data_IF_000346780849
#
_entry.id   IF_000346780849
#
_cell.length_a   1.000
_cell.length_b   1.000
_cell.length_c   1.000
_cell.angle_alpha   90.00
_cell.angle_beta   90.00
_cell.angle_gamma   90.00
#
_symmetry.space_group_name_H-M   'P 1'
#
loop_
_entity.id
_entity.type
_entity.pdbx_description
1 polymer ?
#
# COMPACT_ATOMS: atom_id res chain seq x y z
N UNK A 1 -25.50 -9.14 -12.26
CA UNK A 1 -25.37 -9.24 -13.32
C UNK A 1 -24.05 -9.37 -13.57
N UNK A 2 -22.80 -10.04 -12.75
CA UNK A 2 -21.31 -10.00 -13.11
C UNK A 2 -21.14 -10.11 -14.28
N UNK A 3 -20.42 -9.05 -14.76
CA UNK A 3 -20.28 -8.38 -16.38
C UNK A 3 -18.64 -9.40 -16.58
N UNK A 4 -18.92 -10.43 -16.83
CA UNK A 4 -17.68 -10.89 -16.88
C UNK A 4 -16.59 -9.89 -18.42
N UNK A 5 -15.57 -9.41 -17.64
CA UNK A 5 -14.89 -8.88 -18.31
C UNK A 5 -13.86 -9.65 -19.52
N UNK A 6 -14.28 -9.95 -20.70
CA UNK A 6 -13.23 -10.80 -21.56
C UNK A 6 -12.28 -10.26 -21.93
N UNK A 7 -10.77 -10.37 -21.48
CA UNK A 7 -9.84 -10.08 -21.97
C UNK A 7 -9.67 -10.50 -23.12
N UNK A 8 -8.98 -9.83 -23.66
CA UNK A 8 -8.71 -9.91 -25.24
C UNK A 8 -7.39 -11.20 -25.24
N UNK A 9 -6.74 -11.39 -24.60
CA UNK A 9 -5.91 -12.64 -24.26
C UNK A 9 -5.66 -13.62 -22.83
N UNK A 10 -4.97 -14.17 -22.72
CA UNK A 10 -4.65 -14.93 -21.14
C UNK A 10 -3.63 -14.05 -20.09
N UNK A 11 -2.70 -13.56 -21.52
CA UNK A 11 -1.78 -12.95 -20.78
C UNK A 11 -2.18 -11.09 -20.20
N UNK A 12 -3.30 -10.65 -21.30
CA UNK A 12 -3.82 -9.73 -20.57
C UNK A 12 -4.86 -9.58 -18.95
N UNK A 13 -5.49 -10.97 -19.15
CA UNK A 13 -6.12 -11.37 -18.10
C UNK A 13 -5.55 -11.19 -16.92
N UNK A 14 -3.70 -12.13 -16.87
CA UNK A 14 -2.97 -12.45 -15.68
C UNK A 14 -2.27 -10.91 -15.37
N UNK A 15 -1.93 -9.71 -16.87
CA UNK A 15 -1.62 -8.74 -16.42
C UNK A 15 -2.77 -8.04 -15.43
N UNK A 16 -3.96 -7.69 -15.92
CA UNK A 16 -4.79 -7.71 -14.73
C UNK A 16 -5.27 -7.64 -13.42
N UNK A 17 -4.81 -8.36 -13.30
CA UNK A 17 -5.08 -9.51 -11.78
C UNK A 17 -3.99 -8.80 -11.20
N UNK A 18 -2.42 -8.70 -12.05
CA UNK A 18 -1.32 -9.17 -11.07
C UNK A 18 -1.73 -7.11 -10.92
N UNK A 19 -2.30 -5.96 -11.29
CA UNK A 19 -2.13 -4.74 -11.27
C UNK A 19 -3.19 -4.65 -10.22
N UNK A 20 -4.03 -5.00 -10.16
CA UNK A 20 -5.58 -5.74 -8.89
C UNK A 20 -4.61 -5.98 -8.16
N UNK A 21 -3.79 -7.15 -7.78
CA UNK A 21 -3.59 -7.22 -6.20
C UNK A 21 -2.14 -6.49 -6.33
N UNK A 22 -1.68 -5.69 -6.84
CA UNK A 22 -0.43 -4.45 -6.47
C UNK A 22 -1.24 -3.47 -5.65
N UNK A 23 -2.33 -3.13 -6.60
CA UNK A 23 -3.36 -1.97 -6.04
C UNK A 23 -3.49 -2.20 -4.76
N UNK A 24 -3.83 -3.11 -4.36
CA UNK A 24 -4.37 -3.82 -2.92
C UNK A 24 -2.80 -3.97 -1.77
N UNK A 25 -1.59 -4.29 -2.08
CA UNK A 25 -0.51 -4.58 -1.43
C UNK A 25 -0.05 -2.50 -0.84
N UNK A 26 -0.71 -1.84 -2.20
CA UNK A 26 0.00 0.10 -1.77
C UNK A 26 -1.38 0.38 -1.04
N UNK A 27 -3.02 0.12 -1.22
CA UNK A 27 -3.73 0.54 0.24
C UNK A 27 -3.60 0.19 1.10
N UNK A 28 -3.27 -1.41 1.58
CA UNK A 28 -3.40 -2.09 2.63
C UNK A 28 -2.04 -1.40 3.77
N UNK A 29 -0.64 -0.81 2.60
CA UNK A 29 0.43 -0.16 3.18
C UNK A 29 0.18 1.51 3.52
N UNK A 30 -0.61 1.72 2.70
CA UNK A 30 -1.25 3.24 3.22
C UNK A 30 -2.16 3.82 4.61
N UNK A 31 -2.90 2.20 4.18
CA UNK A 31 -3.88 2.61 5.74
C UNK A 31 -3.38 2.47 6.98
N UNK A 32 -2.18 0.95 6.80
CA UNK A 32 -1.41 0.87 8.11
C UNK A 32 -0.42 2.24 8.38
N UNK A 33 0.15 2.86 7.54
CA UNK A 33 0.77 4.05 7.81
C UNK A 33 0.00 4.82 7.79
N UNK A 34 -1.26 5.42 7.49
CA UNK A 34 -2.48 6.29 8.09
C UNK A 34 -2.16 6.17 9.44
N UNK A 35 -2.83 4.77 9.91
CA UNK A 35 -3.13 4.27 11.30
C UNK A 35 -2.37 4.74 12.52
N UNK A 36 -0.89 4.20 11.88
CA UNK A 36 0.65 4.90 12.88
C UNK A 36 0.47 6.13 13.31
N UNK A 37 0.10 6.74 11.76
CA UNK A 37 0.32 8.42 11.77
C UNK A 37 -0.81 9.07 12.75
N UNK A 38 -1.83 8.33 12.89
CA UNK A 38 -3.25 8.46 13.65
C UNK A 38 -2.70 8.41 15.12
N UNK A 39 -2.13 6.96 15.53
CA UNK A 39 -2.12 6.61 16.74
C UNK A 39 -0.40 7.44 17.36
N UNK A 40 0.21 8.06 16.74
CA UNK A 40 1.36 8.91 17.03
C UNK A 40 0.71 10.38 17.58
N UNK A 41 -0.65 10.61 16.87
CA UNK A 41 -0.95 12.11 16.85
C UNK A 41 -1.95 11.92 18.30
N UNK A 42 -2.45 11.17 18.19
CA UNK A 42 -3.51 10.92 19.57
C UNK A 42 -3.19 10.55 20.88
N UNK A 43 -1.50 9.60 20.87
CA UNK A 43 -0.55 9.42 21.76
C UNK A 43 -0.09 10.37 22.77
N UNK A 44 -0.23 11.20 22.07
CA UNK A 44 0.76 12.74 22.93
C UNK A 44 2.53 12.32 22.79
N UNK A 45 2.73 11.38 22.29
CA UNK A 45 4.28 10.90 21.62
C UNK A 45 4.62 11.71 20.73
N UNK A 46 5.04 12.99 20.96
CA UNK A 46 5.79 13.96 19.28
C UNK A 46 7.01 12.61 18.87
N UNK A 47 7.81 12.34 19.13
CA UNK A 47 8.89 11.48 18.77
C UNK A 47 8.17 10.45 17.65
N UNK A 48 7.36 9.56 18.33
CA UNK A 48 6.73 8.56 17.47
C UNK A 48 5.75 9.00 16.35
N UNK A 49 5.31 10.46 16.46
CA UNK A 49 4.04 11.46 15.51
C UNK A 49 5.08 11.45 14.29
N UNK A 50 6.45 11.93 14.75
CA UNK A 50 7.63 12.74 13.76
C UNK A 50 7.81 11.24 13.43
N UNK A 51 7.99 10.46 13.56
CA UNK A 51 8.89 9.26 13.06
C UNK A 51 7.91 7.95 12.16
N UNK A 52 6.08 8.24 12.53
CA UNK A 52 5.06 7.52 11.82
C UNK A 52 4.89 8.98 10.84
N UNK A 53 4.89 9.86 10.33
CA UNK A 53 4.96 11.16 9.43
C UNK A 53 6.01 11.24 8.60
N UNK A 54 7.29 10.90 9.00
CA UNK A 54 8.61 10.76 8.46
C UNK A 54 8.07 9.68 7.18
N UNK A 55 7.95 8.24 8.15
CA UNK A 55 8.12 6.30 7.50
C UNK A 55 6.79 6.53 6.50
N UNK A 56 5.38 7.46 6.63
CA UNK A 56 4.85 8.02 5.41
C UNK A 56 5.11 8.67 4.34
N UNK A 57 6.26 9.77 4.47
CA UNK A 57 6.24 10.37 3.67
C UNK A 57 7.57 9.31 2.36
N UNK A 58 8.54 8.94 3.25
CA UNK A 58 9.66 8.14 2.53
C UNK A 58 8.89 7.02 1.49
N UNK A 59 7.80 6.67 2.26
CA UNK A 59 6.94 5.48 1.37
C UNK A 59 6.39 5.97 0.24
N UNK A 60 5.62 7.37 0.10
CA UNK A 60 4.85 7.99 -0.47
C UNK A 60 5.87 8.21 -1.55
N UNK A 61 7.10 8.72 -1.09
CA UNK A 61 7.98 9.36 -2.23
C UNK A 61 8.42 8.30 -3.21
N UNK A 62 8.28 6.94 -3.08
CA UNK A 62 9.54 6.16 -3.24
C UNK A 62 8.28 4.89 -3.49
N UNK A 63 7.15 4.96 -3.27
CA UNK A 63 6.19 3.93 -4.04
C UNK A 63 5.03 4.54 -4.01
N UNK A 64 4.03 5.33 -3.60
CA UNK A 64 3.07 5.86 -3.65
C UNK A 64 2.73 6.95 -5.34
N UNK A 65 3.76 7.59 -5.22
CA UNK A 65 3.89 9.56 -6.31
C UNK A 65 4.45 8.20 -7.41
N UNK A 66 5.83 7.75 -7.38
CA UNK A 66 5.97 6.87 -8.97
C UNK A 66 4.94 6.02 -9.43
N UNK A 67 4.70 5.10 -8.13
CA UNK A 67 2.91 4.51 -8.97
C UNK A 67 1.88 5.40 -9.72
N UNK A 68 1.44 6.65 -9.83
CA UNK A 68 0.50 7.22 -9.93
C UNK A 68 1.19 7.81 -11.50
N UNK A 69 2.28 8.57 -10.99
CA UNK A 69 3.06 9.05 -12.14
C UNK A 69 3.16 7.78 -13.31
N UNK A 70 3.68 6.71 -13.20
CA UNK A 70 3.80 5.73 -13.76
C UNK A 70 2.21 5.59 -14.57
N UNK A 71 1.23 5.00 -13.87
CA UNK A 71 0.36 5.15 -14.01
C UNK A 71 -0.51 6.33 -14.88
N UNK A 72 -0.18 7.25 -14.95
CA UNK A 72 -0.58 8.73 -15.83
C UNK A 72 0.41 8.27 -16.93
N UNK A 73 1.50 8.34 -17.07
CA UNK A 73 2.44 8.12 -18.02
C UNK A 73 1.72 7.17 -19.29
N UNK A 74 1.02 5.61 -18.52
CA UNK A 74 1.12 4.79 -19.03
C UNK A 74 -0.20 4.19 -19.33
N UNK A 75 -1.14 3.18 -18.16
CA UNK A 75 -2.30 3.27 -18.26
C UNK A 75 -3.27 4.72 -18.88
N UNK A 76 -3.48 5.22 -18.03
CA UNK A 76 -4.03 6.31 -18.79
C UNK A 76 -3.72 7.22 -19.77
N UNK A 77 -2.64 6.99 -20.77
CA UNK A 77 -2.53 7.48 -21.74
C UNK A 77 -2.51 5.99 -22.79
N UNK A 78 -3.30 5.10 -22.23
CA UNK A 78 -3.89 3.88 -23.53
C UNK A 78 -5.03 4.06 -23.32
N UNK A 79 -5.80 4.43 -21.93
CA UNK A 79 -6.87 4.85 -21.90
C UNK A 79 -8.11 5.98 -22.56
N UNK A 80 -6.59 7.11 -22.77
CA UNK A 80 -7.14 8.24 -23.19
C UNK A 80 -7.61 7.61 -24.62
N UNK A 81 -6.85 7.24 -25.21
CA UNK A 81 -6.84 6.81 -26.98
C UNK A 81 -8.23 6.33 -27.26
N UNK A 82 -9.22 5.84 -25.93
CA UNK A 82 -10.33 4.80 -26.32
C UNK A 82 -11.48 6.09 -25.90
N UNK A 83 -12.05 6.67 -26.85
CA UNK A 83 -13.23 7.59 -26.40
C UNK A 83 -14.33 7.47 -25.35
N UNK A 84 -14.28 6.15 -24.65
CA UNK A 84 -15.13 6.05 -23.68
C UNK A 84 -14.43 6.32 -22.07
N UNK A 85 -12.89 6.56 -22.77
CA UNK A 85 -12.14 6.79 -21.26
C UNK A 85 -11.40 8.25 -21.11
N UNK A 86 -11.77 8.89 -21.91
CA UNK A 86 -10.85 10.08 -22.05
C UNK A 86 -11.31 11.06 -21.32
N UNK A 87 -12.79 11.22 -20.88
CA UNK A 87 -13.22 12.05 -19.34
C UNK A 87 -12.56 11.82 -18.21
N UNK A 88 -12.99 10.16 -18.12
CA UNK A 88 -12.31 9.86 -16.64
C UNK A 88 -10.94 9.94 -16.98
N UNK A 89 -10.10 10.05 -17.27
CA UNK A 89 -8.98 9.73 -17.83
C UNK A 89 -8.42 11.38 -17.23
N UNK A 90 -9.05 12.22 -18.00
CA UNK A 90 -9.01 14.20 -17.56
C UNK A 90 -8.97 13.85 -16.37
N UNK A 91 -10.07 13.50 -15.23
CA UNK A 91 -10.50 13.28 -14.30
C UNK A 91 -9.68 12.90 -13.04
N UNK A 92 -9.24 11.97 -13.26
CA UNK A 92 -7.90 10.69 -12.77
C UNK A 92 -6.66 11.76 -12.91
N UNK A 93 -6.49 12.57 -13.85
CA UNK A 93 -5.32 13.47 -14.13
C UNK A 93 -5.03 14.44 -13.13
N UNK A 94 -6.47 14.95 -12.70
CA UNK A 94 -6.32 15.91 -11.74
C UNK A 94 -6.35 15.01 -10.93
N UNK A 95 -6.95 14.11 -10.09
CA UNK A 95 -6.36 13.55 -9.00
C UNK A 95 -5.08 13.15 -8.71
N UNK A 96 -4.47 12.85 -9.65
CA UNK A 96 -3.10 11.92 -8.99
C UNK A 96 -2.14 13.30 -9.01
N UNK A 97 -2.56 14.78 -9.21
CA UNK A 97 -2.12 15.83 -9.18
C UNK A 97 -2.77 16.23 -7.45
N UNK A 98 -3.65 15.83 -6.81
CA UNK A 98 -4.19 15.95 -5.59
C UNK A 98 -3.34 15.31 -4.53
N UNK A 99 -3.87 14.33 -5.18
CA UNK A 99 -2.48 12.96 -3.97
C UNK A 99 -1.13 13.62 -3.69
N UNK A 100 -0.74 13.90 -5.17
CA UNK A 100 1.03 14.70 -4.75
C UNK A 100 0.94 15.50 -3.70
N UNK A 101 -0.34 16.70 -4.21
CA UNK A 101 -0.26 17.77 -3.49
C UNK A 101 -0.42 18.03 -2.06
N UNK A 102 -1.19 16.71 -1.74
CA UNK A 102 -1.73 16.33 -0.66
C UNK A 102 0.09 15.69 -0.17
N UNK A 103 0.51 14.92 -0.75
CA UNK A 103 1.80 14.11 -0.16
C UNK A 103 2.68 15.39 0.07
N UNK A 104 2.42 16.33 -0.58
CA UNK A 104 3.96 17.83 -0.37
C UNK A 104 3.43 18.93 0.98
N UNK A 105 1.69 18.74 1.21
CA UNK A 105 1.26 19.25 2.24
C UNK A 105 1.63 18.14 3.54
N UNK A 106 1.60 17.40 3.81
CA UNK A 106 2.76 16.56 4.92
C UNK A 106 3.54 17.14 5.40
N UNK A 107 4.58 16.87 4.12
CA UNK A 107 5.77 17.35 3.98
C UNK A 107 5.96 18.50 4.57
N UNK A 108 5.30 19.77 4.43
CA UNK A 108 5.02 21.23 4.59
C UNK A 108 4.86 21.52 6.24
N UNK A 109 4.01 19.94 6.79
CA UNK A 109 3.21 20.54 7.61
C UNK A 109 4.12 20.32 9.16
N UNK A 110 4.11 20.86 10.27
CA UNK A 110 5.16 20.43 11.13
C UNK A 110 3.95 20.08 12.28
N UNK A 111 2.65 20.19 12.03
CA UNK A 111 1.78 19.86 13.28
C UNK A 111 1.00 18.47 12.70
N UNK A 112 1.08 17.61 14.10
CA UNK A 112 0.89 16.53 14.07
C UNK A 112 -0.87 15.97 13.68
N UNK A 113 -1.51 17.27 13.87
CA UNK A 113 -2.95 16.92 13.57
C UNK A 113 -3.37 17.14 12.07
N UNK A 114 -2.39 18.09 12.17
CA UNK A 114 -2.72 18.47 10.54
C UNK A 114 -1.88 17.38 9.06
N UNK A 115 -1.32 16.63 9.84
CA UNK A 115 -0.54 15.86 9.22
C UNK A 115 -1.66 14.62 9.20
N UNK A 116 -1.87 14.07 10.29
CA UNK A 116 -2.84 13.27 10.84
C UNK A 116 -4.46 13.28 9.47
N UNK A 117 -4.72 14.09 9.65
CA UNK A 117 -6.00 14.69 8.76
C UNK A 117 -5.67 15.09 7.07
N UNK A 118 -4.43 15.34 7.00
CA UNK A 118 -3.86 14.95 5.40
C UNK A 118 -3.74 13.79 4.60
N UNK A 119 -3.36 12.58 5.65
CA UNK A 119 -3.24 11.38 5.61
C UNK A 119 -4.06 10.57 5.42
N UNK A 120 -5.07 10.78 6.25
CA UNK A 120 -6.58 10.53 6.42
C UNK A 120 -7.38 11.11 4.73
N UNK A 121 -6.79 12.11 4.32
CA UNK A 121 -7.82 12.34 3.47
C UNK A 121 -6.68 11.84 1.81
N UNK A 122 -5.49 11.75 2.01
CA UNK A 122 -4.61 11.05 1.10
C UNK A 122 -5.46 9.41 0.89
N UNK A 123 -5.84 8.98 2.15
CA UNK A 123 -6.14 7.43 2.18
C UNK A 123 -7.29 7.40 1.40
N UNK A 124 -8.33 8.54 2.01
CA UNK A 124 -10.12 8.44 0.91
C UNK A 124 -9.94 8.82 -0.19
N UNK A 125 -9.00 9.73 -0.90
CA UNK A 125 -9.11 10.10 -1.90
C UNK A 125 -8.32 9.00 -3.00
N UNK A 126 -7.33 8.19 -2.56
CA UNK A 126 -6.70 7.28 -3.06
C UNK A 126 -7.54 5.88 -2.90
N UNK A 127 -8.09 5.41 -1.92
CA UNK A 127 -9.65 4.56 -2.29
C UNK A 127 -10.25 4.68 -3.24
N UNK A 128 -10.96 6.05 -3.58
CA UNK A 128 -11.87 6.79 -4.50
C UNK A 128 -11.04 6.32 -6.27
N UNK A 129 -9.92 6.49 -6.03
CA UNK A 129 -9.08 6.59 -7.42
C UNK A 129 -8.83 5.31 -7.76
N UNK A 130 -8.65 4.25 -6.75
CA UNK A 130 -8.43 2.46 -6.89
C UNK A 130 -9.55 1.87 -7.54
N UNK A 131 -11.02 2.35 -6.82
CA UNK A 131 -12.29 1.53 -7.71
C UNK A 131 -12.16 2.33 -9.01
N UNK A 132 -12.00 3.44 -9.43
CA UNK A 132 -11.69 4.23 -11.01
C UNK A 132 -10.75 3.03 -11.59
N UNK A 133 -9.71 3.17 -11.19
CA UNK A 133 -8.79 2.05 -11.75
C UNK A 133 -9.15 1.01 -12.05
N UNK A 134 -9.84 -0.01 -10.97
CA UNK A 134 -9.65 -1.28 -10.97
C UNK A 134 -11.24 -1.76 -11.80
N UNK A 135 -12.33 -0.97 -11.42
CA UNK A 135 -13.15 -1.15 -11.81
C UNK A 135 -13.59 -0.23 -13.36
N UNK A 136 -13.28 0.89 -13.01
CA UNK A 136 -13.49 1.48 -14.83
C UNK A 136 -12.62 1.30 -16.00
N UNK A 137 -11.06 1.69 -15.23
CA UNK A 137 -9.93 1.83 -16.37
C UNK A 137 -10.08 0.42 -16.84
N UNK A 138 -9.42 -0.13 -16.36
CA UNK A 138 -8.95 -1.21 -15.86
C UNK A 138 -9.55 -2.06 -17.38
N UNK A 139 -10.60 -2.74 -16.61
CA UNK A 139 -12.02 -2.68 -17.80
C UNK A 139 -11.82 -2.86 -18.92
N UNK A 140 -11.93 -1.36 -19.14
CA UNK A 140 -12.14 -0.41 -20.26
C UNK A 140 -10.83 -0.94 -21.44
N UNK A 141 -9.41 -0.79 -20.70
CA UNK A 141 -8.57 -1.29 -21.35
C UNK A 141 -8.24 -2.60 -21.69
N UNK A 142 -8.39 -3.31 -20.87
CA UNK A 142 -8.30 -4.91 -21.13
C UNK A 142 -9.51 -5.65 -21.96
N UNK A 143 -10.62 -4.84 -22.26
CA UNK A 143 -11.33 -5.44 -24.03
C UNK A 143 -11.03 -4.79 -24.91
N UNK A 144 -10.16 -3.73 -25.08
CA UNK A 144 -9.98 -2.93 -26.34
C UNK A 144 -8.32 -3.99 -26.88
N UNK A 145 -8.46 -4.45 -28.14
CA UNK A 145 -7.96 -5.54 -28.45
C UNK A 145 -6.89 -5.38 -28.83
N UNK A 146 -6.62 -3.67 -29.08
CA UNK A 146 -5.45 -3.06 -29.74
C UNK A 146 -4.49 -2.61 -28.59
N UNK A 147 -4.59 -2.86 -27.51
CA UNK A 147 -4.36 -1.98 -25.96
C UNK A 147 -3.38 -3.93 -25.60
N UNK A 148 -2.28 -3.96 -25.79
CA UNK A 148 -1.55 -5.37 -25.22
C UNK A 148 -1.26 -4.68 -23.76
N UNK A 149 -2.26 -5.46 -22.55
CA UNK A 149 -2.21 -4.97 -21.40
C UNK A 149 -1.20 -5.74 -20.36
N UNK A 150 -0.46 -6.44 -20.95
CA UNK A 150 0.61 -7.17 -20.29
C UNK A 150 1.85 -6.46 -20.56
N UNK A 151 2.15 -5.88 -21.81
CA UNK A 151 3.64 -5.04 -22.14
C UNK A 151 2.92 -3.74 -21.30
N UNK A 152 2.06 -3.14 -21.14
CA UNK A 152 1.44 -1.57 -20.35
C UNK A 152 1.80 -2.26 -18.82
N UNK A 153 1.20 -2.85 -18.54
CA UNK A 153 1.74 -3.42 -17.15
C UNK A 153 3.62 -3.35 -16.69
N UNK A 154 4.53 -3.99 -17.53
CA UNK A 154 5.54 -4.27 -17.69
C UNK A 154 6.11 -2.38 -17.71
N UNK A 155 5.82 -2.31 -18.47
CA UNK A 155 5.99 -0.75 -18.52
C UNK A 155 6.18 -0.14 -17.44
N UNK A 156 4.75 0.27 -17.03
CA UNK A 156 4.64 1.14 -15.90
C UNK A 156 5.32 0.77 -14.55
N UNK A 157 5.17 -1.02 -14.44
CA UNK A 157 6.65 -1.26 -13.20
C UNK A 157 8.31 -0.44 -13.58
N UNK A 158 8.55 -0.74 -14.96
CA UNK A 158 9.56 -0.08 -15.62
C UNK A 158 9.80 1.46 -14.68
N UNK A 159 8.57 2.58 -15.46
CA UNK A 159 8.57 3.57 -15.14
C UNK A 159 8.42 3.82 -13.73
N UNK A 160 7.83 3.48 -12.68
CA UNK A 160 7.63 3.45 -11.60
C UNK A 160 8.82 2.78 -10.73
N UNK A 161 9.71 2.07 -11.03
CA UNK A 161 11.08 1.72 -10.46
C UNK A 161 12.09 3.11 -10.67
N UNK A 162 12.08 3.60 -12.07
CA UNK A 162 12.79 4.72 -12.48
C UNK A 162 12.48 5.77 -12.00
N UNK A 163 11.01 6.15 -11.47
CA UNK A 163 10.70 7.30 -10.99
C UNK A 163 11.20 7.07 -9.17
N UNK A 164 11.16 6.05 -8.82
CA UNK A 164 11.53 5.36 -7.02
C UNK A 164 12.85 6.08 -7.36
N UNK A 165 13.39 5.22 -8.02
CA UNK A 165 15.42 5.48 -8.20
C UNK A 165 15.45 7.21 -8.31
N UNK A 166 15.15 7.64 -8.99
CA UNK A 166 15.38 9.23 -8.90
C UNK A 166 14.70 9.83 -7.73
N UNK A 167 13.72 9.36 -7.06
CA UNK A 167 12.72 9.98 -6.05
C UNK A 167 13.83 10.01 -4.60
N UNK A 168 14.87 8.20 -4.88
CA UNK A 168 15.85 8.20 -3.46
C UNK A 168 17.27 8.91 -4.20
N UNK A 169 17.52 9.16 -5.10
CA UNK A 169 18.84 10.15 -4.96
C UNK A 169 18.66 11.35 -5.02
N UNK A 170 17.37 12.03 -4.69
CA UNK A 170 17.30 12.91 -4.09
C UNK A 170 17.50 13.67 -3.33
N UNK A 171 17.11 12.56 -2.14
CA UNK A 171 17.12 12.54 -0.31
C UNK A 171 18.51 12.39 0.13
N UNK A 172 19.79 11.95 -0.94
CA UNK A 172 20.88 11.56 0.20
C UNK A 172 21.69 12.68 0.09
N UNK A 173 21.11 13.95 0.35
CA UNK A 173 22.11 15.33 0.55
C UNK A 173 22.31 15.32 2.29
N UNK A 174 21.84 14.42 3.41
CA UNK A 174 22.16 14.85 4.42
C UNK A 174 21.88 13.47 4.99
N UNK A 175 23.16 12.53 5.39
CA UNK A 175 22.89 11.05 5.88
C UNK A 175 23.22 11.54 7.42
N UNK A 176 22.09 10.72 8.38
CA UNK A 176 21.80 11.11 9.71
C UNK A 176 21.97 9.64 10.30
N UNK A 177 22.67 9.23 11.13
CA UNK A 177 23.08 8.06 12.06
C UNK A 177 21.67 7.39 12.88
N UNK A 178 21.36 6.38 12.81
CA UNK A 178 20.23 5.81 13.47
C UNK A 178 20.73 5.47 14.46
N UNK A 179 20.31 6.08 15.59
CA UNK A 179 19.97 5.75 16.91
C UNK A 179 19.21 4.92 17.72
N UNK A 180 20.19 3.35 18.41
CA UNK A 180 19.33 2.59 19.03
C UNK A 180 18.46 3.01 19.93
N UNK A 181 17.05 2.90 19.89
CA UNK A 181 16.46 2.73 21.12
C UNK A 181 16.40 1.79 22.29
N UNK A 182 16.48 1.92 23.40
CA UNK A 182 16.57 0.88 24.63
C UNK A 182 15.01 -0.01 24.50
N UNK A 183 15.79 -1.07 24.71
CA UNK A 183 14.95 -2.06 25.46
C UNK A 183 14.67 -1.96 26.29
N UNK A 184 12.87 -1.87 26.82
CA UNK A 184 12.63 -2.02 27.94
C UNK A 184 12.31 -3.54 27.89
N UNK A 185 12.12 -4.04 28.96
CA UNK A 185 11.89 -5.33 29.38
C UNK A 185 10.63 -5.48 30.57
N UNK A 186 9.42 -5.71 30.24
CA UNK A 186 8.00 -5.51 30.94
C UNK A 186 7.41 -6.64 30.31
N UNK A 187 7.27 -7.98 30.62
CA UNK A 187 6.87 -9.12 29.91
C UNK A 187 5.45 -9.24 30.04
N UNK A 188 4.52 -8.41 29.79
CA UNK A 188 2.89 -8.83 29.41
C UNK A 188 2.40 -7.75 28.25
N UNK A 189 2.76 -8.23 26.75
CA UNK A 189 2.56 -7.72 25.78
C UNK A 189 1.22 -7.33 25.65
N UNK A 190 1.02 -5.87 25.74
CA UNK A 190 -1.01 -5.23 25.50
C UNK A 190 -0.30 -5.52 23.87
N UNK A 191 -1.37 -6.30 23.38
CA UNK A 191 -1.92 -6.46 21.96
C UNK A 191 -2.19 -5.27 21.51
N UNK A 192 -3.05 -4.18 21.92
CA UNK A 192 -3.63 -3.10 22.32
C UNK A 192 -2.56 -1.85 21.43
N UNK A 193 -1.55 -2.18 22.06
CA UNK A 193 -0.74 -1.27 21.51
C UNK A 193 -0.36 -1.52 19.88
N UNK A 194 -0.32 -2.42 19.25
CA UNK A 194 -0.36 -2.65 17.74
C UNK A 194 -1.31 -2.48 16.82
N UNK A 195 -1.03 -2.29 15.82
CA UNK A 195 -2.40 -2.18 14.58
C UNK A 195 -2.57 -3.44 14.50
N UNK A 196 -3.76 -3.31 14.02
CA UNK A 196 -4.73 -5.25 13.78
C UNK A 196 -5.38 -4.76 12.33
N UNK A 197 -5.15 -6.01 11.39
CA UNK A 197 -5.63 -6.02 9.43
C UNK A 197 -6.72 -7.12 10.37
N UNK A 198 -7.97 -6.83 10.22
CA UNK A 198 -9.25 -7.75 10.07
C UNK A 198 -8.92 -8.38 8.35
N UNK A 199 -8.26 -9.72 8.27
CA UNK A 199 -8.22 -10.11 7.12
C UNK A 199 -9.48 -10.96 6.45
N UNK A 200 -10.40 -11.02 7.33
CA UNK A 200 -12.15 -10.99 7.23
C UNK A 200 -13.07 -10.40 6.19
N UNK A 201 -12.03 -9.09 6.38
CA UNK A 201 -13.34 -7.87 5.75
C UNK A 201 -12.63 -7.93 3.93
N UNK A 202 -11.46 -8.50 4.25
CA UNK A 202 -11.13 -8.26 2.66
C UNK A 202 -11.31 -9.39 1.53
N UNK A 203 -12.11 -9.02 0.74
CA UNK A 203 -12.12 -10.00 -0.26
C UNK A 203 -11.49 -11.27 -0.78
N UNK A 204 -11.32 -12.37 -0.83
CA UNK A 204 -10.43 -13.12 -1.22
C UNK A 204 -9.46 -13.32 -2.14
N UNK A 205 -9.90 -12.46 -3.30
CA UNK A 205 -8.86 -12.50 -4.55
C UNK A 205 -7.68 -11.42 -4.15
N UNK A 206 -8.08 -10.13 -2.96
CA UNK A 206 -6.92 -9.92 -3.26
C UNK A 206 -6.52 -9.40 -1.40
N UNK A 207 -6.99 -10.65 -0.80
CA UNK A 207 -6.44 -10.80 0.49
C UNK A 207 -5.18 -10.90 0.70
N UNK A 208 -4.36 -12.21 0.28
CA UNK A 208 -2.55 -12.15 0.53
C UNK A 208 -2.31 -10.76 0.50
N UNK A 209 -2.16 -10.25 -1.20
CA UNK A 209 -2.07 -8.99 -1.66
C UNK A 209 -2.18 -7.88 -0.04
N UNK A 210 -3.28 -7.87 -0.11
CA UNK A 210 -3.28 -6.87 1.24
C UNK A 210 -3.04 -7.07 2.64
N UNK A 211 -2.76 -8.36 2.87
CA UNK A 211 -1.68 -8.68 4.25
C UNK A 211 -0.65 -8.58 3.85
N UNK A 212 0.02 -8.71 2.64
CA UNK A 212 1.44 -8.47 2.33
C UNK A 212 2.08 -6.76 2.58
N UNK A 213 1.59 -6.30 2.06
CA UNK A 213 1.36 -4.51 1.90
C UNK A 213 1.30 -4.19 3.40
N UNK A 214 0.20 -4.48 4.32
CA UNK A 214 -0.23 -4.29 5.12
C UNK A 214 1.65 -4.67 6.42
N UNK A 215 1.95 -5.56 6.07
CA UNK A 215 3.50 -6.55 6.78
C UNK A 215 4.63 -5.52 6.32
N UNK A 216 4.64 -5.21 4.99
CA UNK A 216 5.70 -4.60 4.07
C UNK A 216 5.96 -3.02 5.23
N UNK A 217 4.52 -2.81 5.39
CA UNK A 217 4.41 -1.59 6.26
C UNK A 217 4.87 -1.40 7.62
N UNK A 218 5.32 -2.59 8.28
CA UNK A 218 5.70 -2.81 9.72
C UNK A 218 7.09 -2.28 9.68
N UNK A 219 7.67 -1.70 10.70
CA UNK A 219 9.04 -1.50 10.78
C UNK A 219 9.55 -2.28 11.28
N UNK A 220 11.31 -2.39 11.58
CA UNK A 220 12.10 -3.72 12.36
C UNK A 220 11.53 -3.21 13.96
N UNK A 221 11.52 -4.25 14.48
CA UNK A 221 11.40 -4.48 15.73
C UNK A 221 9.69 -4.41 16.48
N UNK A 222 8.58 -4.16 15.37
CA UNK A 222 7.42 -3.26 15.72
C UNK A 222 6.55 -4.81 15.02
N UNK A 223 5.08 -4.71 15.52
CA UNK A 223 4.38 -6.01 14.80
C UNK A 223 3.58 -5.30 14.52
N UNK A 224 2.18 -6.19 13.48
CA UNK A 224 0.99 -6.60 13.04
C UNK A 224 0.03 -7.58 14.40
N UNK A 225 -1.04 -6.93 14.38
CA UNK A 225 -2.10 -8.36 14.41
C UNK A 225 -2.68 -8.37 13.56
N UNK A 226 -2.81 -9.67 12.94
CA UNK A 226 -3.21 -10.41 11.94
C UNK A 226 -4.44 -11.11 12.40
N UNK A 227 -6.01 -10.86 11.95
CA UNK A 227 -7.04 -11.34 12.20
C UNK A 227 -7.58 -12.02 10.90
N UNK A 228 -7.42 -13.65 11.38
CA UNK A 228 -7.76 -14.60 9.49
C UNK A 228 -9.34 -15.36 10.21
N UNK A 229 -9.79 -15.69 8.92
CA UNK A 229 -10.77 -16.48 9.09
C UNK A 229 -10.97 -18.42 9.35
N UNK A 230 -9.17 -18.39 8.84
CA UNK A 230 -8.99 -19.84 8.98
C UNK A 230 -7.35 -20.04 9.17
N UNK A 231 -6.86 -21.11 9.80
CA UNK A 231 -5.59 -21.12 9.83
C UNK A 231 -4.75 -20.55 8.84
N UNK A 232 -3.49 -19.69 8.78
CA UNK A 232 -3.13 -19.21 7.95
C UNK A 232 -1.89 -19.79 6.88
N UNK A 233 -1.77 -20.83 7.26
CA UNK A 233 -0.61 -21.70 6.43
C UNK A 233 0.17 -21.43 5.57
N UNK A 234 -0.77 -21.27 4.34
CA UNK A 234 -0.61 -20.76 3.23
C UNK A 234 0.39 -19.76 3.23
N UNK A 235 -0.40 -18.77 3.59
CA UNK A 235 -0.09 -17.08 3.42
C UNK A 235 1.66 -17.24 4.40
N UNK A 236 1.60 -17.71 5.36
CA UNK A 236 2.55 -17.86 6.40
C UNK A 236 4.16 -18.55 5.38
N UNK A 237 3.61 -19.47 4.69
CA UNK A 237 4.40 -20.32 3.76
C UNK A 237 4.93 -19.47 3.09
N UNK A 238 4.20 -18.38 2.06
CA UNK A 238 4.28 -17.56 1.25
C UNK A 238 5.07 -15.79 1.62
N UNK A 239 4.90 -15.77 2.72
CA UNK A 239 5.33 -15.15 3.29
C UNK A 239 6.95 -15.02 4.02
N UNK A 240 7.09 -16.19 4.57
CA UNK A 240 8.68 -16.61 4.44
C UNK A 240 9.99 -17.05 3.16
N UNK A 241 8.64 -17.75 2.00
CA UNK A 241 8.89 -17.45 1.04
C UNK A 241 9.50 -16.43 0.28
N UNK A 242 8.79 -15.42 0.42
CA UNK A 242 9.44 -13.56 -0.27
C UNK A 242 10.76 -13.45 0.71
N UNK A 243 9.86 -13.88 1.58
CA UNK A 243 11.17 -12.67 2.81
C UNK A 243 11.33 -13.37 4.05
N UNK A 244 12.77 -14.11 3.51
CA UNK A 244 13.04 -15.47 4.35
C UNK A 244 13.40 -14.79 5.68
N UNK A 245 13.15 -15.78 6.89
CA UNK A 245 13.76 -15.37 8.50
C UNK A 245 13.56 -13.83 8.92
N UNK A 246 12.49 -12.75 7.95
CA UNK A 246 12.03 -11.43 8.21
C UNK A 246 11.31 -11.61 9.44
N UNK A 247 10.07 -12.50 9.14
CA UNK A 247 9.05 -12.38 10.21
C UNK A 247 8.95 -13.51 11.24
N UNK A 248 8.39 -13.12 12.58
CA UNK A 248 8.33 -13.99 13.43
C UNK A 248 6.50 -14.33 13.79
N UNK A 249 5.70 -14.97 14.12
CA UNK A 249 4.92 -15.59 14.17
C UNK A 249 4.10 -15.95 15.59
N UNK A 250 3.64 -15.35 15.98
CA UNK A 250 3.29 -15.87 17.61
C UNK A 250 1.56 -15.98 17.27
N UNK A 251 0.91 -17.14 17.91
CA UNK A 251 -0.10 -17.20 17.54
C UNK A 251 -1.04 -17.19 19.09
N UNK A 252 -2.12 -15.57 18.65
CA UNK A 252 -2.54 -15.29 20.01
C UNK A 252 -3.98 -15.59 20.38
N UNK A 253 -4.52 -16.40 19.59
CA UNK A 253 -5.64 -17.07 19.22
C UNK A 253 -5.88 -18.44 17.97
N UNK A 254 -5.94 -19.26 18.72
CA UNK A 254 -6.39 -20.35 17.72
C UNK A 254 -7.96 -20.55 17.73
N UNK A 255 -8.49 -21.13 16.65
CA UNK A 255 -10.05 -20.86 16.33
C UNK A 255 -10.82 -22.15 16.98
N UNK A 256 -12.04 -22.00 16.56
CA UNK A 256 -12.87 -21.53 15.61
C UNK A 256 -13.37 -20.20 15.28
N UNK A 257 -13.84 -19.76 16.07
CA UNK A 257 -14.19 -18.64 15.64
C UNK A 257 -13.27 -17.22 15.16
N UNK A 258 -11.96 -17.17 15.56
CA UNK A 258 -11.42 -16.68 14.87
C UNK A 258 -9.64 -17.04 14.80
N UNK A 259 -8.69 -16.78 14.02
CA UNK A 259 -7.35 -16.98 14.09
C UNK A 259 -6.40 -15.68 14.05
N UNK A 260 -6.45 -15.18 15.31
CA UNK A 260 -5.65 -13.97 15.91
C UNK A 260 -3.93 -14.23 15.90
N UNK A 261 -3.14 -13.61 14.90
CA UNK A 261 -1.87 -13.92 14.63
C UNK A 261 -0.88 -12.64 15.20
N UNK A 262 0.58 -12.30 16.09
CA UNK A 262 1.04 -11.33 16.22
C UNK A 262 2.04 -11.74 15.46
N UNK A 263 2.20 -10.95 14.07
CA UNK A 263 3.29 -11.41 13.30
C UNK A 263 4.03 -9.72 13.34
N UNK A 264 5.43 -9.99 14.05
CA UNK A 264 6.51 -9.24 14.46
C UNK A 264 7.71 -9.30 13.31
N UNK A 265 7.94 -8.45 12.63
CA UNK A 265 9.56 -7.91 12.15
C UNK A 265 10.25 -7.82 12.84
N UNK A 266 11.51 -8.49 12.56
CA UNK A 266 12.56 -8.95 13.38
C UNK A 266 13.04 -7.16 13.06
N UNK A 267 14.07 -7.08 13.81
CA UNK A 267 15.06 -6.14 14.15
C UNK A 267 16.06 -6.12 13.35
N UNK A 268 16.62 -5.62 12.92
CA UNK A 268 17.96 -5.76 11.50
C UNK A 268 19.42 -6.13 12.52
#
# INVERSE_FOLDING_TARGET
MEDVVLASTEADAQAAEQLVTHHAEIDATLALKVDLVTTGARSGQHEAAVAARKALLDWCRTTLVPHVMAAEATLCRAAAGIPAGRLLVEAMVVEHRVIRDIVGQVEESDDVLDTMVLAHSLRQLFAVHLSKVNDQLLPLVVRDPDVPVDELLEELRGEAATLAEQASEADDGYGHPVHDEAACSCNERDTSAFPELDARAVPHAIRHATVFGALDAVRPGKALVLLAPHDPIPLLRQLEGRQPGVFEVEYLQRGPEAWRLLVTRRPA
#
